data_IF_704952142508
#
_entry.id   IF_704952142508
#
_cell.length_a   1.000
_cell.length_b   1.000
_cell.length_c   1.000
_cell.angle_alpha   90.00
_cell.angle_beta   90.00
_cell.angle_gamma   90.00
#
_symmetry.space_group_name_H-M   'P 1'
#
loop_
_entity.id
_entity.type
_entity.pdbx_description
1 polymer ?
#
# COMPACT_ATOMS: atom_id res chain seq x y z
N UNK A 1 14.38 10.19 -41.39
CA UNK A 1 13.51 9.09 -41.02
C UNK A 1 14.33 8.44 -40.39
N UNK A 2 15.13 7.71 -40.34
CA UNK A 2 16.17 6.64 -39.48
C UNK A 2 16.64 6.98 -37.99
N UNK A 3 16.43 8.63 -37.98
CA UNK A 3 16.72 9.24 -36.83
C UNK A 3 15.15 9.27 -36.03
N UNK A 4 13.81 9.00 -36.53
CA UNK A 4 12.80 9.05 -35.90
C UNK A 4 11.94 8.35 -35.71
N UNK A 5 12.79 6.87 -36.30
CA UNK A 5 12.43 5.25 -36.18
C UNK A 5 13.26 5.06 -34.90
N UNK A 6 14.47 5.11 -35.04
CA UNK A 6 15.66 5.03 -33.70
C UNK A 6 14.67 5.73 -32.55
N UNK A 7 14.26 6.90 -32.39
CA UNK A 7 13.93 7.62 -31.38
C UNK A 7 12.62 6.70 -30.43
N UNK A 8 11.67 6.33 -32.01
CA UNK A 8 10.20 5.37 -31.45
C UNK A 8 10.99 4.56 -30.83
N UNK A 9 11.81 3.67 -31.23
CA UNK A 9 11.99 2.19 -31.06
C UNK A 9 12.76 2.35 -29.44
N UNK A 10 13.34 3.11 -29.54
CA UNK A 10 14.10 3.42 -28.04
C UNK A 10 13.05 4.07 -27.11
N UNK A 11 11.62 4.50 -27.24
CA UNK A 11 10.72 4.89 -26.24
C UNK A 11 9.79 3.64 -25.94
N UNK A 12 9.72 2.44 -27.49
CA UNK A 12 8.70 1.39 -27.02
C UNK A 12 9.76 0.51 -26.19
N UNK A 13 10.99 0.38 -26.27
CA UNK A 13 11.95 -0.34 -25.32
C UNK A 13 11.98 -0.20 -24.21
N UNK A 14 12.21 1.22 -23.60
CA UNK A 14 11.80 1.66 -22.00
C UNK A 14 10.33 1.41 -21.73
N UNK A 15 9.25 1.63 -22.98
CA UNK A 15 7.83 1.49 -22.35
C UNK A 15 7.58 0.25 -21.53
N UNK A 16 8.09 -1.13 -22.75
CA UNK A 16 8.10 -2.40 -22.38
C UNK A 16 8.94 -2.59 -21.05
N UNK A 17 9.82 -2.43 -20.95
CA UNK A 17 10.83 -2.74 -19.85
C UNK A 17 10.49 -1.98 -18.37
N UNK A 18 9.64 -1.09 -18.75
CA UNK A 18 8.97 -0.57 -17.45
C UNK A 18 7.82 -1.15 -16.91
N UNK A 19 6.99 -1.84 -18.02
CA UNK A 19 5.74 -2.53 -17.92
C UNK A 19 6.15 -3.94 -17.25
N UNK A 20 7.39 -4.80 -17.72
CA UNK A 20 7.54 -6.07 -17.21
C UNK A 20 8.36 -6.02 -15.90
N UNK A 21 9.39 -5.00 -15.57
CA UNK A 21 9.34 -4.58 -14.39
C UNK A 21 8.10 -4.73 -13.38
N UNK A 22 7.70 -3.71 -13.50
CA UNK A 22 6.37 -3.39 -12.68
C UNK A 22 5.77 -4.46 -12.49
N UNK A 23 5.36 -5.32 -13.88
CA UNK A 23 4.73 -7.11 -13.59
C UNK A 23 5.31 -7.69 -12.72
N UNK A 24 6.56 -7.76 -12.59
CA UNK A 24 7.65 -8.63 -11.73
C UNK A 24 7.53 -8.03 -10.61
N UNK A 25 7.50 -6.95 -10.26
CA UNK A 25 7.42 -6.72 -8.54
C UNK A 25 6.27 -6.65 -7.94
N UNK A 26 5.29 -6.60 -8.77
CA UNK A 26 3.79 -7.50 -8.66
C UNK A 26 3.45 -8.65 -8.30
N UNK A 27 3.79 -9.52 -9.13
CA UNK A 27 4.51 -10.71 -9.30
C UNK A 27 4.66 -11.47 -7.95
N UNK A 28 6.16 -11.07 -7.29
CA UNK A 28 6.85 -11.27 -6.01
C UNK A 28 5.81 -10.83 -5.30
N UNK A 29 5.08 -9.69 -5.35
CA UNK A 29 4.63 -9.23 -4.10
C UNK A 29 2.82 -10.38 -3.56
N UNK A 30 2.17 -10.54 -4.31
CA UNK A 30 1.45 -11.59 -4.94
C UNK A 30 1.63 -12.62 -4.22
N UNK A 31 2.78 -13.07 -4.67
CA UNK A 31 3.37 -14.87 -4.59
C UNK A 31 3.88 -14.84 -2.86
N UNK A 32 4.45 -13.78 -2.88
CA UNK A 32 5.09 -13.83 -0.70
C UNK A 32 3.40 -13.64 0.09
N UNK A 33 2.50 -12.66 -0.73
CA UNK A 33 1.30 -12.96 0.20
C UNK A 33 0.26 -13.75 0.02
N UNK A 34 0.11 -14.51 -0.94
CA UNK A 34 -0.35 -16.08 -1.00
C UNK A 34 0.38 -17.08 -0.14
N UNK A 35 1.69 -16.87 -0.68
CA UNK A 35 2.43 -18.35 0.55
C UNK A 35 2.51 -18.11 1.88
N UNK A 36 2.59 -16.56 2.39
CA UNK A 36 2.31 -16.29 4.06
C UNK A 36 1.10 -16.45 4.57
N UNK A 37 -0.17 -16.58 3.77
CA UNK A 37 -1.34 -16.44 3.95
C UNK A 37 -1.26 -18.54 3.85
N UNK A 38 -1.03 -19.20 3.22
CA UNK A 38 -0.95 -20.91 2.71
C UNK A 38 -0.07 -21.24 4.00
N UNK A 39 0.90 -20.56 4.35
CA UNK A 39 1.64 -21.52 5.82
C UNK A 39 1.04 -20.91 7.36
N UNK A 40 0.10 -19.96 7.09
CA UNK A 40 -0.30 -19.73 8.38
C UNK A 40 -1.55 -20.06 8.29
N UNK A 41 -2.56 -20.57 7.88
CA UNK A 41 -4.06 -21.06 7.46
C UNK A 41 -4.21 -22.31 7.85
N UNK A 42 -3.52 -23.27 8.47
CA UNK A 42 -3.55 -24.59 9.16
C UNK A 42 -3.51 -23.87 10.60
N UNK A 43 -2.81 -23.27 10.73
CA UNK A 43 -2.41 -22.51 12.39
C UNK A 43 -3.75 -21.89 12.76
N UNK A 44 -4.11 -20.64 11.80
CA UNK A 44 -5.35 -20.10 11.70
C UNK A 44 -6.48 -20.95 12.25
N UNK A 45 -6.69 -21.57 11.59
CA UNK A 45 -8.45 -22.89 11.34
C UNK A 45 -7.86 -23.26 13.07
N UNK A 46 -6.83 -23.55 13.24
CA UNK A 46 -6.72 -24.48 14.72
C UNK A 46 -6.73 -23.92 15.81
N UNK A 47 -6.16 -22.13 15.80
CA UNK A 47 -6.21 -21.68 17.49
C UNK A 47 -7.35 -20.96 17.01
N UNK A 48 -7.98 -20.28 15.63
CA UNK A 48 -8.73 -18.94 15.85
C UNK A 48 -9.85 -19.40 15.60
N UNK A 49 -10.04 -20.27 14.44
CA UNK A 49 -11.42 -20.71 13.85
C UNK A 49 -11.94 -21.35 14.94
N UNK A 50 -11.76 -22.79 15.44
CA UNK A 50 -12.02 -23.91 15.72
C UNK A 50 -12.03 -23.23 18.04
N UNK A 51 -11.91 -21.89 17.95
CA UNK A 51 -12.18 -21.60 19.74
C UNK A 51 -12.08 -20.00 19.45
N UNK A 52 -12.75 -19.37 18.26
CA UNK A 52 -12.59 -17.86 18.05
C UNK A 52 -14.96 -18.02 19.08
N UNK A 53 -14.49 -16.86 19.94
CA UNK A 53 -15.82 -15.92 20.12
C UNK A 53 -16.11 -15.10 19.02
N UNK A 54 -17.02 -14.62 18.13
CA UNK A 54 -17.14 -13.62 17.90
C UNK A 54 -16.78 -12.17 18.50
N UNK A 55 -15.57 -11.95 18.54
CA UNK A 55 -15.56 -10.17 18.90
C UNK A 55 -15.22 -9.27 18.10
N UNK A 56 -15.49 -7.67 17.98
CA UNK A 56 -15.30 -7.23 17.46
C UNK A 56 -13.69 -7.03 16.69
N UNK A 57 -12.79 -7.43 17.70
CA UNK A 57 -10.91 -7.64 17.06
C UNK A 57 -11.16 -9.01 16.39
N UNK A 58 -11.97 -9.86 16.49
CA UNK A 58 -12.13 -11.13 15.69
C UNK A 58 -12.57 -11.13 14.35
N UNK A 59 -13.32 -10.16 14.05
CA UNK A 59 -14.42 -9.43 12.93
C UNK A 59 -13.19 -8.66 12.66
N UNK A 60 -12.53 -7.76 12.85
CA UNK A 60 -11.06 -6.84 12.01
C UNK A 60 -10.50 -7.57 11.73
N UNK A 61 -9.68 -8.47 12.48
CA UNK A 61 -8.91 -9.52 11.88
C UNK A 61 -9.01 -10.72 10.54
N UNK A 62 -10.37 -10.75 10.86
CA UNK A 62 -10.77 -11.40 9.57
C UNK A 62 -11.09 -10.56 8.14
N UNK A 63 -11.51 -9.60 8.62
CA UNK A 63 -11.71 -8.25 7.68
C UNK A 63 -10.07 -7.57 6.75
N UNK A 64 -9.41 -7.50 7.90
CA UNK A 64 -8.04 -7.05 7.18
C UNK A 64 -7.61 -8.56 6.54
N UNK A 65 -7.43 -9.37 7.28
CA UNK A 65 -6.63 -11.09 6.37
C UNK A 65 -7.43 -11.11 5.12
N UNK A 66 -8.99 -11.37 4.91
CA UNK A 66 -9.33 -11.77 3.68
C UNK A 66 -9.96 -10.45 2.74
N UNK A 67 -9.63 -9.48 3.18
CA UNK A 67 -9.76 -8.18 2.48
C UNK A 67 -8.23 -8.24 1.79
N UNK A 68 -7.30 -8.07 2.72
CA UNK A 68 -6.08 -8.18 1.98
C UNK A 68 -5.55 -9.32 1.26
N UNK A 69 -6.26 -10.36 1.01
CA UNK A 69 -6.35 -11.63 0.22
C UNK A 69 -6.70 -11.57 -1.14
N UNK A 70 -8.13 -10.94 -1.12
CA UNK A 70 -9.23 -11.09 -2.17
C UNK A 70 -9.41 -9.71 -3.34
N UNK A 71 -8.93 -8.71 -2.42
CA UNK A 71 -8.90 -7.48 -2.87
C UNK A 71 -7.56 -7.16 -3.94
N UNK A 72 -7.13 -7.88 -3.86
CA UNK A 72 -5.74 -7.66 -4.91
C UNK A 72 -5.97 -8.76 -6.09
N UNK A 73 -7.16 -9.66 -6.34
CA UNK A 73 -7.37 -10.39 -7.15
C UNK A 73 -7.95 -9.52 -8.41
N UNK A 74 -8.78 -8.49 -8.51
CA UNK A 74 -9.45 -7.93 -9.89
C UNK A 74 -8.11 -7.07 -9.91
N UNK A 75 -7.35 -6.87 -8.99
CA UNK A 75 -5.64 -5.84 -9.94
C UNK A 75 -5.23 -6.67 -10.17
N UNK A 76 -5.09 -8.18 -10.09
CA UNK A 76 -3.78 -8.92 -11.20
C UNK A 76 -4.57 -8.90 -12.53
N UNK A 77 -5.92 -8.60 -12.96
CA UNK A 77 -6.32 -8.70 -13.99
C UNK A 77 -6.14 -7.01 -14.97
N UNK A 78 -5.85 -6.60 -13.51
CA UNK A 78 -5.08 -5.21 -14.07
C UNK A 78 -3.96 -5.20 -14.67
N UNK A 79 -2.87 -5.86 -14.23
CA UNK A 79 -1.56 -5.93 -14.39
C UNK A 79 -1.12 -7.14 -15.72
N UNK A 80 -1.88 -8.12 -15.43
CA UNK A 80 -1.70 -9.00 -16.84
C UNK A 80 -2.43 -9.68 -17.91
N UNK A 81 -3.61 -8.72 -17.80
CA UNK A 81 -4.47 -9.00 -19.26
C UNK A 81 -4.56 -7.87 -19.81
N UNK A 82 -5.10 -7.44 -20.95
CA UNK A 82 -5.29 -7.19 -21.91
C UNK A 82 -6.61 -6.16 -21.77
N UNK A 83 -7.40 -5.53 -21.03
CA UNK A 83 -8.68 -5.23 -20.48
C UNK A 83 -9.10 -3.84 -22.16
N UNK A 84 -10.12 -3.83 -21.93
CA UNK A 84 -10.80 -2.74 -22.85
C UNK A 84 -10.60 -1.62 -21.98
N UNK A 85 -10.74 -0.36 -22.78
CA UNK A 85 -10.30 0.98 -21.95
C UNK A 85 -10.92 1.47 -20.91
N UNK A 86 -12.41 1.18 -21.07
CA UNK A 86 -13.38 1.25 -20.12
C UNK A 86 -13.31 0.13 -18.82
N UNK A 87 -12.56 -1.11 -19.23
CA UNK A 87 -11.98 -1.90 -18.13
C UNK A 87 -11.40 -1.54 -17.20
N UNK A 88 -10.80 -1.26 -17.99
CA UNK A 88 -8.93 -0.02 -17.37
C UNK A 88 -9.36 0.38 -16.22
N UNK A 89 -10.08 1.70 -16.93
CA UNK A 89 -10.60 2.57 -15.96
C UNK A 89 -11.09 2.61 -14.41
N UNK A 90 -12.27 1.41 -15.05
CA UNK A 90 -12.96 1.11 -13.59
C UNK A 90 -12.43 0.38 -12.87
N UNK A 91 -11.13 -0.70 -13.07
CA UNK A 91 -9.97 -1.51 -12.39
C UNK A 91 -9.11 -0.53 -11.90
N UNK A 92 -8.74 0.46 -12.09
CA UNK A 92 -7.74 1.79 -11.34
C UNK A 92 -8.62 1.90 -10.38
N UNK A 93 -9.55 2.91 -10.69
CA UNK A 93 -10.88 3.17 -9.51
C UNK A 93 -11.17 2.43 -8.49
N UNK A 94 -11.24 1.10 -8.83
CA UNK A 94 -11.13 -0.22 -7.90
C UNK A 94 -10.09 -0.45 -7.28
N UNK A 95 -8.78 -0.06 -7.63
CA UNK A 95 -7.51 -0.51 -7.09
C UNK A 95 -7.19 0.69 -5.94
N UNK A 96 -7.85 1.70 -6.33
CA UNK A 96 -7.50 2.98 -5.66
C UNK A 96 -8.53 2.76 -4.47
N UNK A 97 -9.83 2.70 -4.58
CA UNK A 97 -11.08 2.37 -3.45
C UNK A 97 -10.12 1.15 -2.85
N UNK A 98 -9.66 0.55 -3.20
CA UNK A 98 -9.54 -1.23 -2.20
C UNK A 98 -7.93 -0.46 -1.69
N UNK A 99 -7.05 0.34 -2.18
CA UNK A 99 -5.78 0.72 -0.95
C UNK A 99 -6.21 1.45 -0.28
N UNK A 100 -7.59 2.33 -0.30
CA UNK A 100 -7.94 3.40 0.77
C UNK A 100 -8.81 2.46 1.65
N UNK A 101 -9.42 1.57 1.32
CA UNK A 101 -10.67 0.98 2.45
C UNK A 101 -9.40 -0.03 3.17
N UNK A 102 -7.97 -0.75 2.63
CA UNK A 102 -7.30 -1.42 2.85
C UNK A 102 -6.22 -0.72 4.02
N UNK A 103 -5.82 0.12 3.97
CA UNK A 103 -5.33 1.70 4.92
C UNK A 103 -6.36 1.67 5.82
N UNK A 104 -7.64 1.97 6.39
CA UNK A 104 -8.26 1.95 6.38
C UNK A 104 -8.76 0.98 7.70
N UNK A 105 -8.68 0.16 7.54
CA UNK A 105 -8.81 -1.35 7.81
C UNK A 105 -7.29 -1.29 9.20
N UNK A 106 -6.35 -1.07 8.31
CA UNK A 106 -5.03 -1.93 8.94
C UNK A 106 -5.05 -0.51 10.17
N UNK A 107 -5.31 1.04 9.57
CA UNK A 107 -5.39 2.13 11.00
C UNK A 107 -6.26 1.80 11.97
N UNK A 108 -7.49 1.41 11.75
CA UNK A 108 -8.65 0.75 12.98
C UNK A 108 -7.97 -0.13 13.51
N UNK A 109 -6.88 -1.02 13.26
CA UNK A 109 -6.61 -2.12 14.08
C UNK A 109 -5.60 -1.37 14.93
N UNK A 110 -4.43 -0.75 14.17
CA UNK A 110 -3.07 0.05 14.60
C UNK A 110 -3.69 1.18 15.70
N UNK A 111 -5.09 1.78 15.72
CA UNK A 111 -5.32 2.74 16.47
C UNK A 111 -5.93 1.90 17.84
N UNK A 112 -6.76 0.48 17.82
CA UNK A 112 -7.46 0.42 18.77
C UNK A 112 -6.37 -0.76 19.53
N UNK A 113 -5.15 -1.15 19.16
CA UNK A 113 -3.80 -1.91 19.27
C UNK A 113 -3.21 -0.68 20.63
N UNK A 114 -3.51 0.30 20.18
CA UNK A 114 -2.24 1.48 20.55
C UNK A 114 -2.72 1.98 22.06
N UNK A 115 -4.71 2.53 21.55
CA UNK A 115 -5.23 2.90 22.62
C UNK A 115 -5.21 1.74 24.02
N UNK A 116 -5.69 0.50 23.38
CA UNK A 116 -5.02 -0.55 24.52
C UNK A 116 -4.21 -0.68 25.29
N UNK A 117 -2.77 -0.36 24.39
CA UNK A 117 -1.28 -0.14 25.33
C UNK A 117 -1.11 0.43 25.96
N UNK A 118 -1.64 2.09 26.07
CA UNK A 118 -1.96 3.47 26.81
C UNK A 118 -2.95 3.17 27.69
N UNK A 119 -3.07 1.96 27.74
CA UNK A 119 -4.61 2.12 29.13
C UNK A 119 -5.59 2.32 29.10
N UNK A 120 -5.91 2.94 27.52
CA UNK A 120 -7.34 3.42 27.60
C UNK A 120 -7.33 5.22 27.66
N UNK A 121 -6.32 6.01 27.81
CA UNK A 121 -6.12 6.96 27.60
C UNK A 121 -6.57 7.69 26.51
N UNK A 122 -7.92 8.79 26.45
CA UNK A 122 -8.48 9.46 25.55
C UNK A 122 -7.46 10.86 24.63
N UNK A 123 -6.28 10.85 25.43
CA UNK A 123 -5.52 11.84 24.94
C UNK A 123 -4.64 11.27 23.88
N UNK A 124 -4.57 9.92 23.97
CA UNK A 124 -3.30 9.60 22.39
C UNK A 124 -4.69 9.03 21.84
N UNK A 125 -5.92 8.42 21.98
CA UNK A 125 -7.23 8.10 20.59
C UNK A 125 -7.06 10.06 19.86
N UNK A 126 -7.29 10.62 20.53
CA UNK A 126 -7.39 12.05 20.12
C UNK A 126 -6.91 12.21 19.39
N UNK A 127 -4.93 12.29 19.64
CA UNK A 127 -3.70 12.40 18.91
C UNK A 127 -3.75 11.47 17.56
N UNK A 128 -4.42 10.10 17.82
CA UNK A 128 -3.90 9.67 16.83
C UNK A 128 -5.70 9.72 15.79
N UNK A 129 -6.63 10.05 16.44
CA UNK A 129 -7.37 10.36 15.00
C UNK A 129 -7.28 11.27 14.45
N UNK A 130 -6.79 12.39 15.03
CA UNK A 130 -6.55 14.07 14.36
C UNK A 130 -5.43 13.71 13.12
N UNK A 131 -5.02 12.96 13.72
CA UNK A 131 -3.43 12.64 12.68
C UNK A 131 -4.22 11.65 11.54
N UNK A 132 -4.36 10.79 11.82
CA UNK A 132 -5.21 9.73 10.67
C UNK A 132 -6.39 10.34 9.75
N UNK A 133 -7.34 10.98 10.40
CA UNK A 133 -8.58 11.20 9.75
C UNK A 133 -7.77 13.34 8.98
N UNK A 134 -7.24 13.75 9.53
CA UNK A 134 -6.01 14.74 8.62
C UNK A 134 -5.76 14.11 7.19
N UNK A 135 -4.69 13.36 7.40
CA UNK A 135 -4.25 12.87 6.36
C UNK A 135 -5.27 12.07 5.45
N UNK A 136 -6.18 11.31 5.78
CA UNK A 136 -7.35 11.39 4.75
C UNK A 136 -7.84 11.77 4.32
N UNK A 137 -8.14 12.69 5.46
CA UNK A 137 -9.45 14.28 4.59
C UNK A 137 -8.73 15.32 3.68
N UNK A 138 -7.24 15.52 3.84
CA UNK A 138 -6.05 16.02 2.35
C UNK A 138 -6.10 15.39 1.35
N UNK A 139 -5.65 13.82 1.66
CA UNK A 139 -5.63 12.92 0.75
C UNK A 139 -6.94 12.95 -0.13
N UNK A 140 -8.67 12.62 0.32
CA UNK A 140 -9.55 13.09 -0.47
C UNK A 140 -9.59 14.57 -1.04
N UNK A 141 -9.41 15.73 -0.75
CA UNK A 141 -9.59 16.77 -1.24
C UNK A 141 -8.84 17.15 -1.96
N UNK A 142 -7.76 16.59 -2.29
CA UNK A 142 -6.85 16.72 -3.31
C UNK A 142 -6.71 15.76 -4.26
N UNK A 143 -7.80 14.73 -4.14
CA UNK A 143 -8.30 13.84 -5.60
C UNK A 143 -9.46 13.86 -5.46
N UNK A 144 -10.32 14.93 -5.09
CA UNK A 144 -11.59 15.68 -5.76
C UNK A 144 -11.45 16.61 -6.49
N UNK A 145 -10.25 17.85 -6.32
CA UNK A 145 -10.28 18.86 -6.81
C UNK A 145 -8.94 18.63 -7.74
N UNK A 146 -8.38 17.04 -8.22
CA UNK A 146 -7.69 17.12 -9.23
C UNK A 146 -8.96 17.02 -10.40
N UNK A 147 -8.76 17.48 -11.56
CA UNK A 147 -9.74 17.59 -12.47
C UNK A 147 -9.22 15.95 -12.98
N UNK A 148 -10.74 15.18 -13.03
CA UNK A 148 -10.66 14.07 -13.67
C UNK A 148 -9.63 14.06 -15.37
N UNK A 149 -8.92 12.89 -15.46
CA UNK A 149 -8.07 12.87 -16.59
C UNK A 149 -8.66 13.46 -17.62
N UNK A 150 -8.38 14.57 -18.19
CA UNK A 150 -8.66 14.64 -20.08
C UNK A 150 -7.36 14.05 -20.02
N UNK A 151 -7.76 13.08 -21.08
CA UNK A 151 -7.05 12.20 -21.85
C UNK A 151 -5.67 12.20 -21.64
N UNK A 152 -5.21 11.60 -20.91
CA UNK A 152 -3.37 11.42 -21.04
C UNK A 152 -3.34 11.07 -22.21
N UNK A 153 -3.14 11.66 -22.87
CA UNK A 153 -3.18 11.71 -24.86
C UNK A 153 -1.06 11.53 -24.30
N UNK A 154 -0.64 10.55 -23.53
CA UNK A 154 0.44 10.45 -23.88
C UNK A 154 0.32 9.97 -25.60
N UNK A 155 0.18 11.24 -26.41
CA UNK A 155 0.08 10.27 -27.72
C UNK A 155 1.85 9.67 -28.05
N UNK A 156 1.60 8.32 -27.65
CA UNK A 156 2.52 7.57 -27.93
C UNK A 156 2.79 6.94 -29.56
N UNK A 157 4.14 7.23 -29.78
CA UNK A 157 4.33 7.18 -31.25
C UNK A 157 4.13 5.51 -31.90
N UNK A 158 3.41 4.98 -30.80
CA UNK A 158 2.77 3.26 -31.15
C UNK A 158 1.16 3.09 -30.90
N UNK A 159 0.88 2.19 -31.02
CA UNK A 159 -0.66 1.43 -30.51
C UNK A 159 -0.19 0.67 -29.26
N UNK A 160 -0.19 0.74 -28.56
CA UNK A 160 -0.45 -0.17 -27.14
C UNK A 160 -1.70 -0.95 -26.76
N UNK A 161 -1.96 -2.08 -27.01
CA UNK A 161 -2.90 -2.34 -26.03
C UNK A 161 -2.68 -2.96 -24.60
N UNK A 162 -3.14 -2.18 -23.81
CA UNK A 162 -2.85 -2.28 -22.42
C UNK A 162 -3.78 -1.43 -21.44
N UNK A 163 -3.40 -1.70 -19.91
CA UNK A 163 -4.17 -0.63 -18.80
C UNK A 163 -2.80 0.21 -19.06
N UNK A 164 -2.99 1.49 -19.78
CA UNK A 164 -1.64 2.76 -19.19
C UNK A 164 -1.88 2.71 -17.39
N UNK A 165 -1.17 2.96 -16.90
CA UNK A 165 -0.98 2.91 -15.33
C UNK A 165 -0.09 4.22 -15.28
N UNK A 166 -0.12 5.06 -16.41
CA UNK A 166 0.71 6.20 -16.31
C UNK A 166 0.43 7.13 -15.67
N UNK A 167 1.19 8.15 -14.31
CA UNK A 167 0.47 8.74 -13.83
C UNK A 167 1.10 10.01 -13.95
N UNK A 168 -0.15 11.42 -13.99
CA UNK A 168 0.71 12.99 -14.19
C UNK A 168 1.19 13.39 -13.30
N UNK A 169 2.40 14.28 -13.74
CA UNK A 169 3.29 14.91 -11.97
C UNK A 169 2.34 15.46 -11.14
N UNK A 170 1.13 16.10 -11.63
CA UNK A 170 -0.17 16.50 -10.39
C UNK A 170 -0.50 15.39 -9.73
N UNK A 171 -0.82 14.70 -10.29
CA UNK A 171 -1.70 13.08 -9.66
C UNK A 171 -0.28 12.11 -8.89
N UNK A 172 0.72 12.16 -9.53
CA UNK A 172 2.00 11.80 -8.54
C UNK A 172 2.37 12.34 -7.23
N UNK A 173 2.56 13.79 -7.34
CA UNK A 173 2.67 14.39 -6.16
C UNK A 173 1.65 14.33 -5.26
N UNK A 174 0.42 14.52 -5.89
CA UNK A 174 -1.27 13.87 -4.71
C UNK A 174 -0.44 12.78 -3.95
N UNK A 175 -0.41 11.59 -4.82
CA UNK A 175 -0.23 10.04 -4.24
C UNK A 175 1.38 10.48 -3.19
N UNK A 176 1.94 11.14 -3.45
CA UNK A 176 3.18 11.02 -2.69
C UNK A 176 3.41 12.04 -1.51
N UNK A 177 1.73 12.81 -1.50
CA UNK A 177 1.63 13.50 0.07
C UNK A 177 0.88 12.73 0.49
N UNK A 178 0.19 11.94 0.28
CA UNK A 178 -0.82 10.43 0.62
C UNK A 178 -0.48 9.66 1.40
N UNK A 179 1.24 9.07 0.89
CA UNK A 179 2.00 8.56 1.33
C UNK A 179 3.01 8.98 2.18
N UNK A 180 2.94 10.30 1.64
CA UNK A 180 3.94 10.94 3.20
C UNK A 180 2.68 10.87 4.71
N UNK A 181 1.90 11.14 4.35
CA UNK A 181 0.61 11.46 5.59
C UNK A 181 0.95 9.98 6.30
N UNK A 182 0.73 8.87 5.30
CA UNK A 182 0.46 7.45 5.88
C UNK A 182 1.97 7.06 6.90
N UNK A 183 3.16 7.25 5.88
CA UNK A 183 4.04 7.06 6.42
C UNK A 183 4.60 7.62 8.20
N UNK A 184 3.74 8.94 7.97
CA UNK A 184 3.98 9.77 9.37
C UNK A 184 2.94 8.99 10.48
N UNK A 185 1.73 8.49 9.88
CA UNK A 185 0.36 8.14 10.56
C UNK A 185 1.68 6.92 11.40
N UNK A 186 2.12 5.87 10.53
CA UNK A 186 2.58 4.57 10.80
C UNK A 186 3.80 4.59 11.68
N UNK A 187 4.55 5.51 11.36
CA UNK A 187 6.06 6.25 12.27
C UNK A 187 5.26 6.98 13.73
N UNK A 188 4.31 7.35 13.63
CA UNK A 188 3.48 7.68 14.96
C UNK A 188 3.12 6.13 15.82
N UNK A 189 2.41 5.29 15.06
CA UNK A 189 2.14 4.55 16.22
C UNK A 189 3.71 3.62 16.36
N UNK A 190 4.18 3.23 15.57
CA UNK A 190 5.27 2.24 15.63
C UNK A 190 6.15 3.21 16.88
N UNK A 191 6.48 4.36 16.92
CA UNK A 191 7.05 5.11 17.95
C UNK A 191 6.49 4.71 19.24
N UNK A 192 5.15 5.04 19.34
CA UNK A 192 4.50 4.69 20.29
C UNK A 192 3.95 3.49 20.93
N UNK A 193 4.30 2.61 20.33
CA UNK A 193 3.98 1.02 20.05
C UNK A 193 5.44 0.90 21.21
N UNK A 194 6.53 1.63 20.45
CA UNK A 194 7.79 1.00 20.57
C UNK A 194 8.24 1.33 22.03
N UNK A 195 8.09 2.79 22.53
CA UNK A 195 8.05 3.52 24.08
C UNK A 195 7.46 2.71 24.91
N UNK A 196 6.32 2.05 24.63
CA UNK A 196 5.53 1.75 25.87
C UNK A 196 5.99 -0.08 25.98
N UNK A 197 6.14 -0.47 25.05
CA UNK A 197 7.08 -1.65 24.83
C UNK A 197 8.39 -1.70 25.54
N UNK A 198 9.61 -1.06 25.41
CA UNK A 198 10.64 -0.32 26.18
C UNK A 198 9.94 -0.29 27.67
N UNK A 199 9.19 0.23 28.01
CA UNK A 199 8.59 0.79 29.34
C UNK A 199 8.15 -0.44 29.87
N UNK A 200 7.50 -0.97 29.46
CA UNK A 200 6.87 -2.41 29.69
C UNK A 200 7.93 -3.27 30.11
N UNK A 201 9.24 -3.83 29.15
CA UNK A 201 10.23 -4.53 29.36
C UNK A 201 11.09 -3.97 30.82
N UNK A 202 11.10 -2.82 30.81
CA UNK A 202 11.73 -2.66 32.00
C UNK A 202 10.91 -3.01 33.15
N UNK A 203 9.57 -3.38 33.08
CA UNK A 203 9.04 -3.93 34.11
C UNK A 203 9.02 -5.42 34.42
N UNK A 204 9.22 -6.31 33.58
CA UNK A 204 9.01 -7.59 33.28
C UNK A 204 9.95 -8.08 32.17
N UNK A 205 11.42 -8.04 32.38
CA UNK A 205 12.00 -8.58 31.40
C UNK A 205 12.12 -10.18 31.34
N UNK A 206 11.93 -10.93 30.25
CA UNK A 206 12.01 -11.86 29.60
C UNK A 206 11.99 -11.80 27.77
N UNK A 207 12.77 -13.02 27.60
CA UNK A 207 13.03 -12.76 25.82
C UNK A 207 12.24 -13.20 24.58
N UNK A 208 11.00 -13.34 24.91
CA UNK A 208 10.19 -13.30 24.09
C UNK A 208 9.81 -12.29 23.91
N UNK A 209 9.33 -11.23 24.50
CA UNK A 209 9.20 -9.82 24.25
C UNK A 209 10.27 -9.20 23.32
N UNK A 210 11.22 -9.19 24.10
CA UNK A 210 12.55 -8.45 22.98
C UNK A 210 12.89 -9.33 22.07
N UNK A 211 12.68 -10.50 21.63
CA UNK A 211 12.39 -11.69 20.35
C UNK A 211 11.41 -10.39 19.20
N UNK A 212 10.44 -10.32 20.21
CA UNK A 212 9.20 -9.96 18.89
C UNK A 212 9.40 -8.62 18.69
N UNK A 213 10.14 -7.44 19.72
CA UNK A 213 10.73 -6.16 19.56
C UNK A 213 11.71 -6.03 18.28
N UNK A 214 12.54 -7.29 18.59
CA UNK A 214 13.84 -7.02 17.66
C UNK A 214 13.38 -7.03 16.30
N UNK A 215 12.52 -8.16 15.99
CA UNK A 215 12.02 -8.56 14.57
C UNK A 215 10.84 -7.68 14.02
N UNK A 216 10.34 -6.99 14.78
CA UNK A 216 9.18 -6.35 14.48
C UNK A 216 9.41 -4.80 14.52
N UNK A 217 11.11 -4.42 14.69
CA UNK A 217 11.19 -3.20 14.62
C UNK A 217 11.83 -3.43 12.99
N UNK A 218 12.89 -3.80 12.65
CA UNK A 218 13.48 -4.94 11.44
C UNK A 218 12.61 -4.63 10.18
N UNK A 219 11.82 -5.60 10.42
CA UNK A 219 9.91 -5.46 9.67
C UNK A 219 9.88 -4.29 9.20
N UNK A 220 9.75 -3.79 10.58
CA UNK A 220 9.47 -1.78 10.27
C UNK A 220 9.89 -0.80 9.84
N UNK A 221 11.31 -1.09 9.88
CA UNK A 221 12.92 -0.50 8.92
C UNK A 221 12.59 -1.08 7.60
N UNK A 222 12.26 -2.00 7.04
CA UNK A 222 12.25 -2.42 5.78
C UNK A 222 11.10 -1.78 5.12
N UNK A 223 9.28 -1.71 6.21
CA UNK A 223 8.49 -0.94 5.21
C UNK A 223 8.79 0.33 5.39
N UNK A 224 9.47 0.86 6.30
CA UNK A 224 9.67 2.49 5.89
C UNK A 224 10.81 2.80 4.67
N UNK A 225 11.44 1.83 4.08
CA UNK A 225 12.73 1.95 3.47
C UNK A 225 11.56 1.73 2.20
N UNK A 226 10.88 0.95 1.81
CA UNK A 226 9.87 0.69 0.83
C UNK A 226 9.33 1.94 0.24
N UNK A 227 8.53 2.59 1.63
CA UNK A 227 7.77 3.07 1.38
C UNK A 227 8.34 4.47 1.21
N UNK A 228 9.50 4.95 1.64
CA UNK A 228 10.44 6.45 0.76
C UNK A 228 11.07 5.96 -0.50
N UNK A 229 11.20 4.95 -0.99
CA UNK A 229 11.49 4.78 -2.08
C UNK A 229 10.62 4.53 -2.92
N UNK A 230 9.08 4.12 -2.69
CA UNK A 230 7.94 4.41 -3.29
C UNK A 230 7.60 6.21 -3.32
N UNK A 231 8.00 6.69 -2.32
CA UNK A 231 7.74 8.02 -2.51
C UNK A 231 8.61 9.31 -3.37
N UNK A 232 9.49 8.58 -3.28
CA UNK A 232 11.14 9.15 -4.06
C UNK A 232 10.70 9.07 -5.54
N UNK A 233 9.98 7.47 -6.00
CA UNK A 233 9.54 7.24 -7.27
C UNK A 233 8.51 8.39 -8.16
N UNK A 234 7.35 8.72 -6.87
CA UNK A 234 6.68 9.72 -7.66
C UNK A 234 6.87 11.08 -7.84
N UNK A 235 8.00 11.53 -6.98
CA UNK A 235 8.68 13.00 -6.66
C UNK A 235 9.58 13.13 -7.83
N UNK A 236 10.50 12.20 -8.46
CA UNK A 236 11.71 11.84 -9.14
C UNK A 236 11.48 11.20 -10.80
N UNK A 237 10.72 10.46 -10.80
CA UNK A 237 10.16 10.05 -12.06
C UNK A 237 9.73 10.82 -13.02
N UNK A 238 9.93 11.03 -14.38
CA UNK A 238 9.37 11.96 -15.05
C UNK A 238 7.63 11.49 -15.40
N UNK A 239 6.73 12.22 -15.66
CA UNK A 239 5.63 12.09 -16.28
C UNK A 239 5.35 10.94 -17.07
N UNK A 240 4.41 10.54 -17.19
CA UNK A 240 3.99 9.45 -18.48
C UNK A 240 5.16 7.80 -18.23
N UNK A 241 5.29 7.97 -17.02
CA UNK A 241 6.38 6.79 -16.53
C UNK A 241 5.26 5.42 -15.65
N UNK A 242 5.31 4.52 -16.37
CA UNK A 242 5.12 3.67 -15.82
C UNK A 242 5.76 2.96 -14.34
N UNK A 243 7.25 3.82 -13.92
CA UNK A 243 7.74 3.56 -12.86
C UNK A 243 7.82 4.25 -11.83
N UNK A 244 7.14 5.01 -11.99
CA UNK A 244 5.73 6.13 -11.28
C UNK A 244 5.48 5.00 -9.96
N UNK A 245 5.61 4.99 -8.83
CA UNK A 245 4.57 3.83 -7.43
C UNK A 245 5.18 2.79 -7.98
N UNK A 246 6.34 2.01 -8.54
CA UNK A 246 6.23 0.82 -9.22
C UNK A 246 6.22 0.09 -7.46
N UNK A 247 6.16 0.53 -6.05
CA UNK A 247 6.49 -0.27 -4.98
C UNK A 247 4.99 -0.27 -3.99
N UNK A 248 3.66 0.37 -5.01
CA UNK A 248 2.93 0.65 -4.41
C UNK A 248 2.33 -1.29 -3.98
N UNK A 249 2.36 -1.80 -4.91
CA UNK A 249 1.55 -3.31 -4.57
C UNK A 249 2.24 -3.84 -3.66
N UNK A 250 3.97 -3.73 -3.29
CA UNK A 250 4.87 -4.45 -2.83
C UNK A 250 4.35 -3.80 -1.04
N UNK A 251 4.22 -2.40 -1.13
CA UNK A 251 3.79 -1.87 0.54
C UNK A 251 2.70 -1.92 0.81
N UNK A 252 1.20 -2.39 -0.35
CA UNK A 252 0.02 -2.78 0.79
C UNK A 252 -0.51 -4.07 0.42
N UNK A 253 0.57 -5.17 -0.36
CA UNK A 253 0.74 -6.42 0.20
C UNK A 253 1.39 -7.10 0.95
#
# INVERSE_FOLDING_TARGET
MPRFMRAVQATAEYWAWSIRLNNYFSAVGYAILFYDFSLTFSTEVEYFWKSANISLFSVLFAANRYFGLLGPIPTIFEYFTSPSEQSCRNLQVYHQAFAVASQATIAIILVLRTYALYERSGRILVLLIVTHVGGAIAALVMMITTESPKDIDTTLPFNFSGCDLSLTNGQSFHLAIAWFAMLWFDTTIFVLTLARAIQMHRRLPGGIVEILFRDGTIYYGIIVASTVTNIATFLATPSGSNLKGLETTLTNT
#
